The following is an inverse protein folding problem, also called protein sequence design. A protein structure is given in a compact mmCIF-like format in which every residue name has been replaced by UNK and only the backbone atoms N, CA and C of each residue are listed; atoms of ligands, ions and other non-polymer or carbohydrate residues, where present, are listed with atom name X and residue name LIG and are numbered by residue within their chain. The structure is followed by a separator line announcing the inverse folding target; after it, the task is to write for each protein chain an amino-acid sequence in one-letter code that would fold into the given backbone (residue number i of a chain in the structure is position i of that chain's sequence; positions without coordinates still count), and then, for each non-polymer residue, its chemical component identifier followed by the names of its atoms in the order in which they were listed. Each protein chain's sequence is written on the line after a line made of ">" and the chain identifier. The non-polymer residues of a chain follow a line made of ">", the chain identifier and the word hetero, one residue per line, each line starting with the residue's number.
data_IF_709113527479
#
_entry.id   IF_709113527479
#
_cell.length_a   1.000
_cell.length_b   1.000
_cell.length_c   1.000
_cell.angle_alpha   90.00
_cell.angle_beta   90.00
_cell.angle_gamma   90.00
#
_symmetry.space_group_name_H-M   'P 1'
#
loop_
_entity.id
_entity.type
_entity.pdbx_description
1 polymer ?
#
# COMPACT_ATOMS: atom_id res chain seq x y z
N UNK A 1 -1.70 35.73 -37.84
CA UNK A 1 -1.04 34.87 -38.05
C UNK A 1 -0.24 34.99 -36.68
N UNK A 2 -0.65 33.87 -35.73
CA UNK A 2 0.57 33.55 -34.51
C UNK A 2 -0.11 31.91 -34.52
N UNK A 3 1.03 31.27 -35.17
CA UNK A 3 1.61 29.71 -34.34
C UNK A 3 2.49 30.33 -33.17
N UNK A 4 2.00 29.98 -32.17
CA UNK A 4 3.26 29.06 -30.88
C UNK A 4 1.72 29.11 -29.89
N UNK A 5 2.06 27.44 -29.37
CA UNK A 5 2.30 26.86 -28.10
C UNK A 5 2.09 25.55 -28.69
N UNK A 6 2.20 24.93 -29.46
CA UNK A 6 2.74 23.48 -29.37
C UNK A 6 3.85 23.92 -27.82
N UNK A 7 3.42 23.93 -26.75
CA UNK A 7 4.28 23.82 -25.45
C UNK A 7 4.49 21.53 -25.57
N UNK A 8 5.84 21.78 -25.34
CA UNK A 8 6.30 20.22 -25.39
C UNK A 8 5.30 20.00 -24.24
N UNK A 9 4.40 19.09 -23.94
CA UNK A 9 3.85 18.16 -22.88
C UNK A 9 5.08 17.40 -22.65
N UNK A 10 6.02 17.74 -21.40
CA UNK A 10 7.01 16.99 -20.62
C UNK A 10 6.53 15.40 -20.84
N UNK A 11 7.09 14.47 -21.85
CA UNK A 11 6.79 12.88 -21.64
C UNK A 11 6.27 12.52 -20.61
N UNK A 12 5.03 12.39 -20.03
CA UNK A 12 4.41 11.31 -18.51
C UNK A 12 5.72 10.55 -18.02
N UNK A 13 6.64 10.47 -17.41
CA UNK A 13 6.94 9.55 -16.88
C UNK A 13 6.24 8.12 -15.67
N UNK A 14 5.43 7.80 -16.58
CA UNK A 14 4.56 6.55 -16.00
C UNK A 14 5.56 5.79 -14.34
N UNK A 15 6.70 5.54 -15.02
CA UNK A 15 7.33 4.96 -13.64
C UNK A 15 7.44 5.41 -12.61
N UNK A 16 7.99 7.19 -12.84
CA UNK A 16 8.34 8.01 -11.35
C UNK A 16 6.83 7.90 -10.91
N UNK A 17 5.62 8.30 -11.37
CA UNK A 17 4.38 8.60 -10.86
C UNK A 17 3.77 7.58 -10.00
N UNK A 18 4.26 5.99 -10.72
CA UNK A 18 4.12 4.83 -9.53
C UNK A 18 4.92 4.78 -8.44
N UNK A 19 6.20 4.71 -8.87
CA UNK A 19 7.02 4.92 -7.27
C UNK A 19 6.67 5.91 -6.52
N UNK A 20 6.49 7.31 -6.85
CA UNK A 20 6.08 8.33 -6.04
C UNK A 20 4.79 7.77 -5.37
N UNK A 21 3.92 7.20 -5.79
CA UNK A 21 2.72 6.72 -5.62
C UNK A 21 2.82 5.25 -4.35
N UNK A 22 4.18 4.49 -5.02
CA UNK A 22 4.32 3.50 -3.46
C UNK A 22 5.28 4.16 -2.42
N UNK A 23 5.95 5.10 -2.91
CA UNK A 23 6.33 6.11 -2.01
C UNK A 23 5.74 6.51 -0.62
N UNK A 24 4.84 7.21 -0.93
CA UNK A 24 3.87 7.63 0.02
C UNK A 24 3.27 6.53 0.81
N UNK A 25 2.88 5.23 -0.16
CA UNK A 25 2.58 4.59 0.73
C UNK A 25 3.09 3.68 1.98
N UNK A 26 4.52 3.43 1.36
CA UNK A 26 5.69 3.53 2.57
C UNK A 26 5.82 4.39 3.98
N UNK A 27 5.82 5.68 3.28
CA UNK A 27 5.84 6.54 4.22
C UNK A 27 4.60 6.38 5.20
N UNK A 28 3.59 6.26 4.55
CA UNK A 28 2.02 5.82 5.48
C UNK A 28 2.26 4.71 6.70
N UNK A 29 2.96 3.78 6.00
CA UNK A 29 2.96 2.52 6.71
C UNK A 29 4.60 2.77 8.11
N UNK A 30 4.97 3.37 7.34
CA UNK A 30 6.78 4.18 8.52
C UNK A 30 5.62 5.00 9.67
N UNK A 31 4.69 5.68 9.45
CA UNK A 31 3.88 6.44 10.44
C UNK A 31 3.04 5.74 11.02
N UNK A 32 2.58 4.79 10.52
CA UNK A 32 1.60 4.20 11.05
C UNK A 32 1.82 2.91 12.00
N UNK A 33 3.43 1.75 11.91
CA UNK A 33 3.85 1.52 12.93
C UNK A 33 3.97 2.56 14.02
N UNK A 34 4.87 3.32 13.64
CA UNK A 34 5.25 4.77 15.09
C UNK A 34 4.06 4.54 15.95
N UNK A 35 2.73 5.37 15.44
CA UNK A 35 1.62 5.36 16.16
C UNK A 35 0.76 4.54 16.52
N UNK A 36 0.80 3.25 16.51
CA UNK A 36 0.72 1.71 17.05
C UNK A 36 1.66 1.61 17.95
N UNK A 37 2.69 1.97 18.04
CA UNK A 37 4.23 1.54 19.04
C UNK A 37 3.68 2.64 20.37
N UNK A 38 3.52 4.44 20.04
CA UNK A 38 3.19 5.87 20.98
C UNK A 38 2.50 5.65 21.18
N UNK A 39 1.35 4.79 21.49
CA UNK A 39 -0.55 5.19 20.89
C UNK A 39 -0.17 6.70 21.03
N UNK A 40 0.26 7.26 20.03
CA UNK A 40 0.20 8.89 19.85
C UNK A 40 -1.17 8.76 18.82
N UNK A 41 -1.91 9.77 18.54
CA UNK A 41 -3.04 10.06 17.89
C UNK A 41 -2.41 11.49 16.94
N UNK A 42 -1.41 12.31 17.10
CA UNK A 42 -0.87 12.70 16.16
C UNK A 42 -0.34 11.58 14.92
N UNK A 43 -0.38 10.53 14.64
CA UNK A 43 0.14 9.88 13.33
C UNK A 43 -1.41 9.31 12.37
N UNK A 44 -2.07 9.70 13.43
CA UNK A 44 -3.62 9.55 12.33
C UNK A 44 -3.66 10.63 11.39
N UNK A 45 -3.97 11.67 11.73
CA UNK A 45 -3.69 12.86 10.96
C UNK A 45 -2.66 12.68 10.10
N UNK A 46 -1.70 12.67 10.16
CA UNK A 46 0.06 12.07 9.48
C UNK A 46 -0.61 11.29 8.34
N UNK A 47 -1.26 9.80 8.54
CA UNK A 47 -2.16 8.92 7.78
C UNK A 47 -2.66 9.06 6.98
N UNK A 48 -3.89 10.27 7.15
CA UNK A 48 -4.66 10.56 6.86
C UNK A 48 -4.09 11.35 5.69
N UNK A 49 -3.44 12.65 5.84
CA UNK A 49 -2.47 13.58 4.96
C UNK A 49 -1.92 12.50 3.64
N UNK A 50 -1.25 10.95 4.14
CA UNK A 50 -0.18 10.85 3.07
C UNK A 50 -1.68 9.82 2.17
N UNK A 51 -3.01 9.22 2.68
CA UNK A 51 -3.66 8.81 1.78
C UNK A 51 -4.43 9.91 0.50
N UNK A 52 -4.66 10.88 1.13
CA UNK A 52 -4.70 12.15 0.07
C UNK A 52 -3.95 12.56 -0.94
N UNK A 53 -2.35 12.47 -0.33
CA UNK A 53 -1.40 12.41 -1.40
C UNK A 53 -1.11 11.47 -2.41
N UNK A 54 -1.50 9.93 -1.52
CA UNK A 54 -1.35 8.98 -2.47
C UNK A 54 -2.51 8.83 -3.84
N UNK A 55 -3.99 9.33 -3.05
CA UNK A 55 -4.97 9.65 -3.86
C UNK A 55 -4.97 10.71 -5.14
N UNK A 56 -4.16 11.56 -5.08
CA UNK A 56 -3.98 13.01 -5.83
C UNK A 56 -2.74 12.22 -6.66
N UNK A 57 -1.77 11.75 -6.30
CA UNK A 57 -0.86 10.88 -7.23
C UNK A 57 -1.53 10.02 -8.20
N UNK A 58 -2.61 9.39 -7.46
CA UNK A 58 -2.88 8.26 -8.46
C UNK A 58 -4.07 9.02 -9.46
N UNK A 59 -4.60 10.04 -9.14
CA UNK A 59 -5.88 10.62 -9.96
C UNK A 59 -4.55 11.39 -11.32
N UNK A 60 -3.97 11.97 -11.00
CA UNK A 60 -2.92 12.40 -11.84
C UNK A 60 -2.16 11.19 -12.55
N UNK A 61 -2.10 10.40 -12.28
CA UNK A 61 -1.63 8.67 -13.12
C UNK A 61 -2.47 8.64 -14.24
N UNK A 62 -4.10 8.50 -13.95
CA UNK A 62 -5.11 7.75 -14.39
C UNK A 62 -5.12 9.37 -15.66
N UNK A 63 -5.30 10.53 -15.19
CA UNK A 63 -5.85 11.61 -15.91
C UNK A 63 -4.51 11.43 -17.24
N UNK A 64 -3.60 11.09 -16.67
CA UNK A 64 -2.38 11.31 -17.83
C UNK A 64 -2.50 9.85 -18.42
N UNK A 65 -2.93 8.64 -17.65
CA UNK A 65 -2.87 7.73 -18.63
C UNK A 65 -4.17 7.90 -20.06
N UNK A 66 -5.28 8.62 -19.52
CA UNK A 66 -6.29 8.71 -20.61
C UNK A 66 -5.91 9.76 -21.32
N UNK A 67 -4.83 10.49 -21.22
CA UNK A 67 -4.83 11.70 -22.58
C UNK A 67 -3.29 10.91 -23.38
N UNK A 68 -2.97 9.98 -22.77
CA UNK A 68 -1.54 9.28 -23.75
C UNK A 68 -1.67 8.09 -24.63
N UNK A 69 -1.26 8.09 -25.72
CA UNK A 69 -1.94 7.65 -26.83
C UNK A 69 -0.86 6.34 -26.26
N UNK A 70 0.53 6.60 -26.44
CA UNK A 70 1.89 5.22 -25.93
C UNK A 70 2.18 5.38 -24.72
N UNK A 71 1.99 4.32 -24.05
CA UNK A 71 2.40 4.47 -22.49
C UNK A 71 3.58 3.56 -22.85
N UNK A 72 4.67 3.49 -21.94
CA UNK A 72 6.03 2.39 -21.55
C UNK A 72 5.98 1.22 -21.51
N UNK A 73 4.61 0.52 -21.22
CA UNK A 73 3.83 -0.57 -21.29
C UNK A 73 2.11 -0.70 -20.88
N UNK A 74 1.99 -2.11 -20.66
CA UNK A 74 0.18 -1.88 -21.40
C UNK A 74 -0.57 -1.29 -20.00
N UNK A 75 -1.28 -0.57 -20.54
CA UNK A 75 -2.38 0.55 -19.64
C UNK A 75 -3.02 -0.15 -18.71
N UNK A 76 -3.25 -1.50 -19.06
CA UNK A 76 -4.51 -2.09 -18.07
C UNK A 76 -3.16 -2.50 -17.01
N UNK A 77 -2.19 -2.35 -17.14
CA UNK A 77 -1.29 -3.35 -16.03
C UNK A 77 -1.14 -1.87 -15.22
N UNK A 78 -0.61 -0.19 -15.67
CA UNK A 78 -0.99 0.64 -14.76
C UNK A 78 -1.48 0.84 -14.15
N UNK A 79 -3.24 0.88 -15.10
CA UNK A 79 -4.16 0.92 -14.06
C UNK A 79 -4.26 0.09 -12.90
N UNK A 80 -3.77 -1.32 -13.02
CA UNK A 80 -4.13 -2.30 -12.18
C UNK A 80 -3.40 -2.24 -11.08
N UNK A 81 -1.67 -2.15 -11.49
CA UNK A 81 -0.84 -1.73 -10.43
C UNK A 81 -1.02 -0.48 -9.67
N UNK A 82 -1.81 0.94 -10.10
CA UNK A 82 -2.14 1.95 -9.45
C UNK A 82 -3.13 1.70 -8.52
N UNK A 83 -3.71 0.56 -8.73
CA UNK A 83 -5.42 0.47 -7.92
C UNK A 83 -4.59 -0.81 -6.75
N UNK A 84 -3.93 -1.59 -6.81
CA UNK A 84 -3.39 -2.54 -6.23
C UNK A 84 -2.61 -1.60 -4.77
N UNK A 85 -1.76 -0.23 -4.96
CA UNK A 85 -1.16 0.23 -4.34
C UNK A 85 -1.88 1.06 -3.36
N UNK A 86 -2.76 1.59 -3.68
CA UNK A 86 -3.69 2.50 -4.01
C UNK A 86 -4.76 2.18 -2.44
N UNK A 87 -5.25 0.35 -2.53
CA UNK A 87 -5.54 -0.26 -1.34
C UNK A 87 -4.72 -0.80 -0.95
N UNK A 88 -3.67 -0.67 -0.59
CA UNK A 88 -2.68 -1.12 0.53
C UNK A 88 -2.84 0.24 1.42
N UNK A 89 -2.62 1.38 0.95
CA UNK A 89 -2.78 2.73 2.09
C UNK A 89 -4.05 2.77 2.72
N UNK A 90 -5.14 2.58 1.93
CA UNK A 90 -6.63 2.37 2.04
C UNK A 90 -6.70 2.00 3.59
N UNK A 91 -6.27 0.16 3.39
CA UNK A 91 -5.88 -0.48 4.69
C UNK A 91 -5.13 0.54 5.97
N UNK A 92 -4.41 0.92 5.74
CA UNK A 92 -3.47 1.72 6.79
C UNK A 92 -4.85 3.23 7.57
N UNK A 93 -5.28 3.94 6.73
CA UNK A 93 -6.15 4.89 6.59
C UNK A 93 -7.49 4.68 7.64
N UNK A 94 -8.12 2.72 6.99
CA UNK A 94 -8.90 2.55 7.95
C UNK A 94 -8.77 2.06 9.53
N UNK A 95 -7.47 1.68 9.50
CA UNK A 95 -7.07 0.85 10.39
C UNK A 95 -6.56 1.93 11.69
N UNK A 96 -6.35 3.02 11.17
CA UNK A 96 -6.20 4.20 12.34
C UNK A 96 -7.30 4.97 12.93
N UNK A 97 -8.52 5.32 11.75
CA UNK A 97 -9.99 5.57 11.89
C UNK A 97 -10.77 4.88 12.67
N UNK A 98 -10.33 3.26 12.55
CA UNK A 98 -11.39 2.35 13.27
C UNK A 98 -10.97 2.48 14.98
N UNK A 99 -9.59 2.85 15.04
CA UNK A 99 -9.20 2.26 16.04
C UNK A 99 -9.27 3.75 17.08
N UNK A 100 -9.43 4.58 16.59
CA UNK A 100 -10.22 6.15 17.05
C UNK A 100 -11.39 6.05 16.98
N UNK A 101 -12.39 5.89 16.22
CA UNK A 101 -13.80 5.71 16.91
C UNK A 101 -14.48 4.53 17.64
N UNK A 102 -13.78 3.72 17.58
CA UNK A 102 -13.85 2.70 18.20
C UNK A 102 -13.22 2.69 19.72
N UNK A 103 -12.52 3.45 20.01
CA UNK A 103 -11.59 3.91 21.30
C UNK A 103 -11.40 3.09 22.10
N UNK A 104 -10.74 2.22 20.94
CA UNK A 104 -9.44 0.63 21.67
C UNK A 104 -7.91 1.47 21.12
N UNK A 105 -7.47 0.06 22.23
CA UNK A 105 -5.91 0.15 21.84
C UNK A 105 -5.24 -0.49 20.83
N UNK A 106 -4.45 -0.33 20.31
CA UNK A 106 -3.72 -1.18 19.63
C UNK A 106 -3.17 -2.62 20.41
N UNK A 107 -2.74 -3.52 19.98
CA UNK A 107 -1.92 -4.85 20.54
C UNK A 107 -0.95 -5.29 19.84
N UNK A 108 -0.03 -5.43 20.54
CA UNK A 108 1.17 -6.41 19.94
C UNK A 108 0.85 -6.89 18.60
N UNK A 109 -0.38 -7.76 18.67
CA UNK A 109 -0.48 -8.69 16.99
C UNK A 109 -0.94 -7.62 15.95
N UNK A 110 -1.56 -6.56 16.54
CA UNK A 110 -2.00 -5.35 15.29
C UNK A 110 -0.32 -4.49 14.84
N UNK A 111 0.55 -4.41 16.07
CA UNK A 111 1.96 -4.21 15.71
C UNK A 111 2.66 -4.87 14.44
N UNK A 112 2.57 -6.05 15.23
CA UNK A 112 3.11 -6.90 14.49
C UNK A 112 2.87 -7.20 13.00
N UNK A 113 1.67 -7.20 12.71
CA UNK A 113 1.00 -7.06 11.35
C UNK A 113 1.85 -5.61 11.09
N UNK A 114 1.85 -4.67 11.34
CA UNK A 114 2.26 -3.15 11.04
C UNK A 114 3.39 -3.57 10.47
N UNK A 115 4.14 -3.62 11.24
CA UNK A 115 5.70 -3.84 10.91
C UNK A 115 6.06 -4.19 9.71
N UNK A 116 5.32 -5.83 9.78
CA UNK A 116 5.22 -7.00 8.19
C UNK A 116 5.51 -6.05 7.19
N UNK A 117 3.71 -5.14 7.12
CA UNK A 117 3.46 -4.54 5.71
C UNK A 117 4.44 -3.38 5.44
N UNK A 118 5.00 -2.46 6.53
CA UNK A 118 5.81 -1.59 6.36
C UNK A 118 7.20 -2.21 5.61
N UNK A 119 7.42 -3.56 6.26
CA UNK A 119 8.97 -4.13 4.79
C UNK A 119 8.07 -4.73 3.80
N UNK A 120 6.86 -5.09 3.76
CA UNK A 120 6.19 -5.68 2.43
C UNK A 120 6.01 -4.29 1.40
N UNK A 121 5.41 -2.92 1.96
CA UNK A 121 5.70 -1.58 1.27
C UNK A 121 7.08 -1.27 0.69
N UNK A 122 7.98 -1.17 1.33
CA UNK A 122 8.88 -0.69 1.02
C UNK A 122 9.64 -1.68 -0.30
N UNK A 123 9.36 -3.01 0.00
CA UNK A 123 10.02 -4.12 -1.05
C UNK A 123 9.58 -3.65 -2.41
N UNK A 124 7.93 -3.22 -2.10
CA UNK A 124 7.29 -2.75 -3.39
C UNK A 124 7.59 -1.14 -4.41
N UNK A 125 8.16 -0.33 -3.39
CA UNK A 125 8.60 0.74 -3.63
C UNK A 125 9.79 0.32 -4.69
N UNK A 126 10.60 -0.12 -3.75
CA UNK A 126 12.17 -0.56 -4.47
C UNK A 126 12.05 -1.44 -5.28
N UNK A 127 10.55 -2.54 -5.78
CA UNK A 127 10.31 -3.20 -6.59
C UNK A 127 10.25 -1.96 -8.07
N UNK A 128 9.43 -1.06 -8.03
CA UNK A 128 8.74 0.07 -8.43
C UNK A 128 10.34 0.93 -9.01
N UNK A 129 10.88 0.85 -8.35
CA UNK A 129 12.11 2.44 -8.53
C UNK A 129 13.22 1.68 -9.65
N UNK A 130 13.41 0.71 -9.19
CA UNK A 130 14.29 -0.76 -10.11
C UNK A 130 14.05 -1.18 -11.36
N UNK A 131 12.13 -1.47 -11.38
CA UNK A 131 11.75 -1.58 -12.64
C UNK A 131 12.31 -1.52 -13.92
N UNK A 132 12.66 -0.28 -14.14
CA UNK A 132 12.70 0.16 -15.24
C UNK A 132 14.59 0.09 -15.63
N UNK A 133 15.53 0.01 -15.04
CA UNK A 133 16.57 0.05 -14.96
C UNK A 133 17.75 -1.20 -14.17
N UNK A 134 16.66 -2.32 -13.85
CA UNK A 134 17.25 -3.31 -12.98
C UNK A 134 16.00 -4.26 -12.79
N UNK A 135 15.78 -4.82 -14.12
CA UNK A 135 14.65 -5.88 -14.07
C UNK A 135 14.35 -6.91 -12.92
N UNK A 136 15.61 -7.71 -13.31
CA UNK A 136 15.79 -8.73 -12.58
C UNK A 136 16.06 -8.27 -11.08
N UNK A 137 16.85 -7.47 -10.24
CA UNK A 137 16.69 -7.09 -9.23
C UNK A 137 15.16 -6.38 -8.59
N UNK A 138 14.19 -5.79 -9.82
CA UNK A 138 13.23 -5.56 -9.13
C UNK A 138 11.89 -6.63 -8.48
N UNK A 139 12.26 -7.52 -9.48
CA UNK A 139 11.59 -8.88 -9.14
C UNK A 139 11.80 -9.80 -8.00
N UNK A 140 13.06 -9.60 -7.43
CA UNK A 140 13.67 -10.16 -6.12
C UNK A 140 13.10 -8.98 -5.37
N UNK A 141 12.75 -7.94 -5.29
CA UNK A 141 12.01 -7.33 -4.40
C UNK A 141 10.51 -7.68 -4.66
N UNK A 142 10.04 -7.48 -5.56
CA UNK A 142 8.67 -8.11 -5.85
C UNK A 142 8.34 -10.10 -5.20
N UNK A 143 9.52 -10.90 -5.68
CA UNK A 143 9.35 -11.57 -4.61
C UNK A 143 9.13 -11.93 -3.20
N UNK A 144 10.19 -10.73 -2.81
CA UNK A 144 10.01 -10.52 -0.94
C UNK A 144 9.13 -9.84 -0.24
N UNK A 145 8.13 -9.33 -1.53
CA UNK A 145 6.66 -8.27 -0.98
C UNK A 145 5.77 -9.52 -1.00
N UNK A 146 5.62 -10.07 -1.98
CA UNK A 146 4.70 -11.39 -2.00
C UNK A 146 4.63 -12.42 -0.95
N UNK A 147 6.15 -12.77 -0.07
CA UNK A 147 6.04 -13.28 1.45
C UNK A 147 5.64 -12.37 2.34
N UNK A 148 5.04 -11.29 2.23
CA UNK A 148 4.22 -10.65 3.75
C UNK A 148 3.20 -10.66 3.34
N UNK A 149 2.43 -11.53 2.13
CA UNK A 149 0.97 -12.31 2.74
C UNK A 149 0.88 -13.24 3.54
N UNK A 150 1.86 -14.43 3.38
CA UNK A 150 1.95 -15.36 4.41
C UNK A 150 2.11 -15.31 5.37
N UNK A 151 3.34 -14.51 6.41
CA UNK A 151 3.49 -14.16 7.21
C UNK A 151 2.46 -13.47 7.73
N UNK A 152 1.91 -12.03 7.26
CA UNK A 152 0.62 -11.49 7.79
C UNK A 152 -0.54 -12.50 8.25
N UNK A 153 -0.84 -13.70 7.11
CA UNK A 153 -2.16 -14.26 7.67
C UNK A 153 -1.75 -15.42 8.77
N UNK A 154 -0.46 -15.72 8.88
CA UNK A 154 -0.13 -16.32 10.11
C UNK A 154 -0.27 -15.55 11.53
N UNK A 155 0.20 -14.26 11.79
CA UNK A 155 -0.07 -13.66 12.52
C UNK A 155 -1.60 -13.26 13.30
N UNK A 156 -2.12 -12.59 11.72
CA UNK A 156 -3.82 -13.03 11.30
C UNK A 156 -4.50 -14.09 12.30
N UNK A 157 -4.53 -15.16 11.94
CA UNK A 157 -4.95 -16.25 12.08
C UNK A 157 -4.73 -16.63 13.70
N UNK A 158 -3.65 -16.17 14.41
CA UNK A 158 -2.57 -16.71 15.66
C UNK A 158 -3.59 -15.27 16.80
N UNK A 159 -3.45 -14.10 16.02
CA UNK A 159 -4.28 -13.38 16.54
C UNK A 159 -6.02 -13.28 17.07
N UNK A 160 -6.60 -13.97 16.53
CA UNK A 160 -8.00 -13.87 16.11
C UNK A 160 -8.18 -15.43 17.25
N UNK A 161 -7.23 -16.38 16.87
CA UNK A 161 -7.08 -17.15 18.09
C UNK A 161 -7.40 -17.12 19.63
N UNK A 162 -6.03 -15.83 19.89
CA UNK A 162 -5.88 -15.54 21.26
C UNK A 162 -7.01 -14.14 21.35
N UNK A 163 -7.65 -13.80 20.60
CA UNK A 163 -8.70 -12.73 20.90
C UNK A 163 -10.20 -13.37 21.23
N UNK A 164 -10.02 -14.86 20.39
CA UNK A 164 -11.63 -15.08 20.84
C UNK A 164 -11.58 -16.22 21.98
N UNK A 165 -10.41 -16.29 22.46
CA UNK A 165 -10.05 -17.53 23.40
C UNK A 165 -9.95 -17.28 24.80
N UNK A 166 -9.85 -15.70 24.59
CA UNK A 166 -9.24 -14.89 26.04
C UNK A 166 -10.69 -14.29 26.56
N UNK A 167 -11.33 -14.73 28.06
CA UNK A 167 -12.60 -14.83 28.58
C UNK A 167 -12.68 -13.28 29.26
N UNK A 168 -11.49 -12.51 29.28
CA UNK A 168 -12.12 -11.31 29.77
C UNK A 168 -12.52 -10.35 28.29
N UNK A 169 -12.24 -10.55 27.36
CA UNK A 169 -12.90 -10.19 26.13
C UNK A 169 -14.68 -9.79 26.00
N UNK A 170 -14.94 -8.98 25.76
CA UNK A 170 -16.17 -8.67 25.83
C UNK A 170 -16.80 -9.05 23.93
N UNK A 171 -17.83 -9.42 23.62
CA UNK A 171 -18.06 -9.89 22.52
C UNK A 171 -17.89 -8.14 21.48
N UNK A 172 -18.17 -7.17 22.18
CA UNK A 172 -18.28 -5.99 21.72
C UNK A 172 -16.90 -5.56 20.81
N UNK A 173 -15.66 -5.95 22.14
CA UNK A 173 -14.21 -5.73 21.70
C UNK A 173 -13.82 -6.38 20.58
N UNK A 174 -13.87 -7.85 20.96
CA UNK A 174 -13.82 -9.00 19.87
C UNK A 174 -14.16 -8.43 18.54
N UNK A 175 -15.24 -8.24 17.94
CA UNK A 175 -15.91 -8.16 16.89
C UNK A 175 -14.80 -6.45 16.42
N UNK A 176 -14.45 -5.20 17.39
CA UNK A 176 -14.06 -4.42 16.72
C UNK A 176 -12.76 -4.50 16.26
N UNK A 177 -11.82 -5.56 16.96
CA UNK A 177 -10.23 -5.93 16.62
C UNK A 177 -10.30 -6.93 15.62
N UNK A 178 -11.22 -7.71 15.64
CA UNK A 178 -11.33 -8.46 14.25
C UNK A 178 -11.72 -7.91 13.09
N UNK A 179 -12.39 -6.62 13.25
CA UNK A 179 -12.57 -5.82 11.67
C UNK A 179 -11.16 -5.13 11.40
N UNK A 180 -10.52 -4.36 12.38
CA UNK A 180 -8.85 -3.73 12.43
C UNK A 180 -7.84 -5.05 11.89
N UNK A 181 -8.08 -5.90 12.36
CA UNK A 181 -6.70 -6.76 11.91
C UNK A 181 -6.79 -7.35 10.55
N UNK A 182 -8.16 -7.80 10.04
CA UNK A 182 -8.88 -7.97 9.08
C UNK A 182 -8.31 -6.72 8.12
N UNK A 183 -8.57 -5.58 8.36
CA UNK A 183 -7.87 -4.09 7.17
C UNK A 183 -6.53 -4.68 7.23
N UNK A 184 -5.56 -4.95 7.69
CA UNK A 184 -4.14 -5.63 7.48
C UNK A 184 -3.88 -6.72 6.98
N UNK A 185 -4.90 -7.43 7.48
CA UNK A 185 -4.57 -8.75 6.45
C UNK A 185 -4.83 -8.57 5.09
N UNK A 186 -5.82 -8.21 4.98
CA UNK A 186 -6.10 -7.56 3.52
C UNK A 186 -5.53 -6.80 2.75
N UNK A 187 -4.74 -5.80 3.84
CA UNK A 187 -3.58 -4.86 2.96
C UNK A 187 -2.26 -5.90 2.27
N UNK A 188 -2.50 -6.92 2.97
CA UNK A 188 -1.15 -7.97 2.51
C UNK A 188 -1.89 -8.76 1.06
N UNK A 189 -2.83 -8.89 0.71
CA UNK A 189 -3.47 -9.94 -0.51
C UNK A 189 -3.03 -8.65 -1.50
N UNK A 190 -3.53 -7.08 -1.08
CA UNK A 190 -2.88 -6.02 -1.88
C UNK A 190 -1.38 -6.12 -2.21
N UNK A 191 -0.31 -6.03 -0.92
CA UNK A 191 0.46 -6.36 -1.60
C UNK A 191 0.99 -7.61 -2.63
N UNK A 192 0.40 -8.36 -2.40
CA UNK A 192 0.89 -9.69 -3.15
C UNK A 192 0.56 -9.39 -5.11
N UNK A 193 -0.85 -8.76 -4.78
CA UNK A 193 -1.40 -8.86 -5.81
C UNK A 193 -0.32 -7.36 -6.57
N UNK A 194 0.07 -6.32 -6.17
CA UNK A 194 1.00 -5.51 -6.40
C UNK A 194 2.50 -5.83 -7.08
N UNK A 195 2.84 -6.85 -6.17
CA UNK A 195 3.77 -7.61 -6.37
C UNK A 195 3.51 -8.42 -7.93
N UNK A 196 2.28 -9.62 -7.94
CA UNK A 196 2.00 -10.19 -9.22
C UNK A 196 2.34 -9.37 -10.44
N UNK A 197 1.54 -7.63 -10.18
CA UNK A 197 1.43 -7.07 -11.61
C UNK A 197 2.67 -6.87 -12.10
N UNK A 198 3.82 -6.32 -11.12
CA UNK A 198 4.72 -5.68 -11.12
C UNK A 198 5.75 -7.03 -11.69
N UNK A 199 5.87 -7.82 -11.69
CA UNK A 199 6.14 -9.35 -11.82
C UNK A 199 5.64 -9.48 -13.40
N UNK A 200 4.94 -9.39 -13.26
CA UNK A 200 3.79 -9.80 -14.98
C UNK A 200 4.27 -8.46 -16.10
N UNK A 201 4.59 -7.25 -15.28
CA UNK A 201 5.23 -6.33 -16.37
C UNK A 201 6.88 -6.32 -17.15
N UNK A 202 7.40 -6.62 -16.14
CA UNK A 202 8.74 -7.45 -15.99
C UNK A 202 8.93 -8.11 -17.03
N UNK A 203 7.96 -9.48 -16.87
CA UNK A 203 8.27 -10.39 -17.96
C UNK A 203 7.50 -10.01 -19.49
N UNK A 204 6.36 -9.16 -18.94
CA UNK A 204 6.14 -9.12 -20.64
C UNK A 204 7.03 -7.83 -21.50
N UNK A 205 7.82 -6.99 -20.81
CA UNK A 205 8.98 -6.03 -21.51
C UNK A 205 10.30 -6.27 -21.67
N UNK A 206 10.53 -7.82 -21.10
CA UNK A 206 11.82 -8.39 -21.21
C UNK A 206 11.90 -8.48 -22.95
#
# INVERSE_FOLDING_TARGET
>A
MKLSLFRKDKKTDFYQLLVDHAKTVYDAYTILVRGLESGNGEASERVYFLEREADDLRRILIDRLNRTLVTPFDREDIYALSRAVDEIIDAAQRTVEELNIFNVQPDDDLIAMAKVLEKGTLEIFDALKNMKQYPAVALEHAKRAKATENQIHHIYLKALAELFDNPEHTPGYMLKMREIYRHLNRSADNCDEAANIISDIIIKTS
#
